data_IF_014783119593
#
_entry.id   IF_014783119593
#
_cell.length_a   1.000
_cell.length_b   1.000
_cell.length_c   1.000
_cell.angle_alpha   90.00
_cell.angle_beta   90.00
_cell.angle_gamma   90.00
#
_symmetry.space_group_name_H-M   'P 1'
#
loop_
_entity.id
_entity.type
_entity.pdbx_description
1 polymer ?
#
# COMPACT_ATOMS: atom_id res chain seq x y z
N UNK A 1 13.03 6.99 -21.81
CA UNK A 1 11.86 6.06 -21.15
C UNK A 1 12.33 4.53 -20.38
N UNK A 2 12.61 4.85 -19.69
CA UNK A 2 13.21 3.12 -19.52
C UNK A 2 11.87 2.03 -18.48
N UNK A 3 11.63 0.86 -19.42
CA UNK A 3 10.22 0.48 -19.35
C UNK A 3 10.09 -0.89 -18.28
N UNK A 4 10.80 -0.88 -17.59
CA UNK A 4 11.55 -1.47 -16.65
C UNK A 4 11.38 -0.85 -14.81
N UNK A 5 10.91 -1.47 -14.47
CA UNK A 5 10.98 -1.48 -12.78
C UNK A 5 12.46 -1.59 -12.63
N UNK A 6 12.86 -1.29 -11.13
CA UNK A 6 13.90 -1.53 -10.63
C UNK A 6 13.43 -2.20 -9.25
N UNK A 7 13.48 -3.58 -9.66
CA UNK A 7 13.60 -4.89 -8.89
C UNK A 7 14.22 -5.21 -7.90
N UNK A 8 15.43 -4.65 -7.97
CA UNK A 8 16.06 -4.60 -6.51
C UNK A 8 16.00 -3.51 -5.73
N UNK A 9 14.40 -3.05 -5.77
CA UNK A 9 13.72 -2.12 -3.99
C UNK A 9 12.89 -3.23 -3.73
N UNK A 10 12.18 -4.29 -4.22
CA UNK A 10 11.43 -5.63 -4.00
C UNK A 10 11.82 -5.82 -3.04
N UNK A 11 13.33 -6.26 -2.50
CA UNK A 11 14.07 -7.21 -1.70
C UNK A 11 13.83 -6.85 0.13
N UNK A 12 13.29 -6.28 0.07
CA UNK A 12 13.20 -5.82 1.48
C UNK A 12 11.84 -5.44 1.60
N UNK A 13 10.49 -5.59 0.97
CA UNK A 13 9.34 -6.01 1.07
C UNK A 13 8.65 -7.50 0.99
N UNK A 14 7.59 -7.72 2.00
CA UNK A 14 7.18 -8.72 1.96
C UNK A 14 5.59 -9.15 1.10
N UNK A 15 5.25 -8.12 1.00
CA UNK A 15 3.71 -7.59 0.71
C UNK A 15 3.94 -7.08 -0.73
N UNK A 16 3.23 -8.35 -1.59
CA UNK A 16 3.04 -7.45 -3.07
C UNK A 16 2.63 -6.49 -3.15
N UNK A 17 1.23 -5.68 -2.19
CA UNK A 17 0.79 -4.67 -2.21
C UNK A 17 1.91 -3.25 -2.57
N UNK A 18 2.66 -3.84 -1.31
CA UNK A 18 3.76 -2.62 -0.89
C UNK A 18 4.94 -2.80 -2.20
N UNK A 19 5.25 -4.06 -2.36
CA UNK A 19 6.50 -4.29 -3.20
C UNK A 19 5.66 -3.46 -4.55
N UNK A 20 4.52 -3.87 -5.25
CA UNK A 20 4.07 -3.10 -6.65
C UNK A 20 3.98 -1.29 -6.29
N UNK A 21 3.72 -0.85 -4.74
CA UNK A 21 3.73 0.61 -4.60
C UNK A 21 5.07 1.40 -5.07
N UNK A 22 6.02 0.47 -4.22
CA UNK A 22 7.38 1.21 -4.42
C UNK A 22 8.14 0.81 -5.63
N UNK A 23 7.68 -0.22 -6.24
CA UNK A 23 8.37 -0.16 -7.68
C UNK A 23 7.65 0.68 -9.01
N UNK A 24 6.32 1.10 -8.13
CA UNK A 24 5.58 2.02 -9.27
C UNK A 24 5.95 3.27 -9.18
N UNK A 25 6.26 3.93 -7.98
CA UNK A 25 6.27 5.41 -7.26
C UNK A 25 7.72 5.76 -7.73
N UNK A 26 8.99 4.32 -7.89
CA UNK A 26 10.20 4.85 -7.99
C UNK A 26 10.38 5.17 -9.67
N UNK A 27 9.59 3.99 -10.73
CA UNK A 27 9.70 4.20 -11.78
C UNK A 27 8.81 5.57 -12.47
N UNK A 28 7.97 6.03 -11.43
CA UNK A 28 7.07 6.87 -11.70
C UNK A 28 8.05 8.37 -12.05
N UNK A 29 8.79 8.60 -10.54
CA UNK A 29 9.67 9.68 -10.66
C UNK A 29 10.90 9.83 -11.09
N UNK A 30 11.36 8.36 -11.62
CA UNK A 30 12.47 8.67 -12.37
C UNK A 30 12.40 8.80 -14.33
N UNK A 31 11.31 8.16 -14.40
CA UNK A 31 11.15 7.65 -15.93
C UNK A 31 9.71 8.65 -16.62
N UNK A 32 8.79 9.10 -15.63
CA UNK A 32 7.91 9.81 -16.02
C UNK A 32 8.12 11.63 -16.04
N UNK A 33 7.16 12.05 -16.96
CA UNK A 33 7.06 13.72 -17.07
C UNK A 33 5.94 14.27 -17.11
N UNK A 34 5.98 15.64 -16.96
CA UNK A 34 4.25 15.99 -16.64
C UNK A 34 4.55 16.85 -18.19
N UNK A 35 3.31 15.63 -18.82
CA UNK A 35 2.31 16.06 -19.98
C UNK A 35 2.05 17.59 -20.62
N UNK A 36 1.59 18.38 -19.21
CA UNK A 36 1.46 19.81 -19.46
C UNK A 36 2.59 20.51 -19.68
N UNK A 37 3.91 20.47 -19.00
CA UNK A 37 4.86 21.17 -19.12
C UNK A 37 6.15 20.85 -19.62
N UNK A 38 6.18 19.62 -19.88
CA UNK A 38 7.55 18.51 -19.99
C UNK A 38 8.70 18.81 -18.66
N UNK A 39 8.29 19.26 -18.04
CA UNK A 39 9.01 18.79 -16.50
C UNK A 39 9.79 17.05 -16.76
N UNK A 40 10.71 17.10 -16.01
CA UNK A 40 11.57 15.82 -16.07
C UNK A 40 12.50 15.84 -14.86
N UNK A 41 12.78 15.14 -14.19
CA UNK A 41 11.49 13.84 -14.03
C UNK A 41 10.25 14.85 -12.55
N UNK A 42 9.52 14.01 -12.57
CA UNK A 42 8.12 14.67 -12.07
C UNK A 42 8.96 14.60 -10.58
N UNK A 43 8.94 15.83 -9.93
CA UNK A 43 9.44 16.07 -8.59
C UNK A 43 8.77 14.80 -7.24
N UNK A 44 10.01 14.43 -6.66
CA UNK A 44 10.15 13.76 -5.78
C UNK A 44 9.29 14.12 -4.20
N UNK A 45 8.31 13.81 -3.48
CA UNK A 45 7.87 14.19 -2.49
C UNK A 45 9.04 13.57 -1.82
N UNK A 46 9.59 14.65 -0.95
CA UNK A 46 10.71 14.25 0.23
C UNK A 46 10.13 13.66 1.31
N UNK A 47 10.39 12.26 2.13
CA UNK A 47 10.64 12.27 3.19
C UNK A 47 11.17 13.00 4.25
N UNK A 48 10.77 13.57 4.77
CA UNK A 48 11.26 14.96 5.68
C UNK A 48 11.71 14.49 7.24
N UNK A 49 13.09 13.99 7.06
CA UNK A 49 13.58 13.35 8.71
C UNK A 49 14.05 14.64 9.40
N UNK A 50 14.04 15.95 9.30
CA UNK A 50 14.11 17.09 10.10
C UNK A 50 13.31 17.33 9.81
N UNK A 51 11.63 17.81 10.38
CA UNK A 51 10.35 18.88 10.13
C UNK A 51 11.21 20.14 9.76
N UNK A 52 11.85 20.67 9.03
CA UNK A 52 12.52 22.27 8.45
C UNK A 52 13.18 22.30 6.80
N UNK A 53 11.90 22.88 6.06
CA UNK A 53 12.20 23.23 4.85
C UNK A 53 13.09 24.48 4.57
N UNK A 54 14.07 24.46 4.29
CA UNK A 54 15.60 25.36 4.35
C UNK A 54 14.57 26.60 3.44
N UNK A 55 13.94 25.96 2.47
CA UNK A 55 13.58 26.92 1.29
C UNK A 55 12.57 27.88 1.11
N UNK A 56 11.75 27.48 1.91
CA UNK A 56 10.53 28.35 2.44
C UNK A 56 10.28 28.75 4.19
N UNK A 57 11.59 28.60 4.84
CA UNK A 57 11.56 29.24 6.24
C UNK A 57 10.35 28.69 7.10
N UNK A 58 9.55 27.30 6.97
CA UNK A 58 8.31 27.34 7.50
C UNK A 58 8.93 25.79 8.36
N UNK A 59 8.34 25.62 9.45
CA UNK A 59 8.51 24.66 10.42
C UNK A 59 7.65 23.80 9.77
N UNK A 60 8.11 22.56 9.24
CA UNK A 60 7.86 21.53 8.75
C UNK A 60 6.64 20.86 10.32
N UNK A 61 5.37 20.41 10.54
CA UNK A 61 4.96 20.00 11.82
C UNK A 61 4.93 17.96 11.25
N UNK A 62 5.14 17.69 11.80
CA UNK A 62 5.28 15.95 12.09
C UNK A 62 3.76 15.59 12.39
N UNK A 63 3.02 14.29 11.37
CA UNK A 63 2.07 13.98 12.10
C UNK A 63 2.09 12.71 12.09
N UNK A 64 1.51 11.66 12.84
CA UNK A 64 1.14 10.38 13.22
C UNK A 64 -0.06 10.13 12.52
N UNK A 65 0.04 9.35 11.04
CA UNK A 65 -0.83 8.76 10.72
C UNK A 65 -0.79 7.14 10.54
N UNK A 66 -1.98 6.39 11.08
CA UNK A 66 -2.07 5.43 10.57
C UNK A 66 -2.92 5.23 9.66
N UNK A 67 -2.53 3.96 9.47
CA UNK A 67 -2.57 3.32 7.33
C UNK A 67 -3.45 2.03 7.78
N UNK A 68 -5.01 1.84 7.73
CA UNK A 68 -5.41 0.85 7.51
C UNK A 68 -6.25 0.18 6.16
N UNK A 69 -5.76 -1.28 5.95
CA UNK A 69 -5.95 -1.85 4.45
C UNK A 69 -7.17 -3.18 5.45
N UNK A 70 -8.72 -2.96 4.39
CA UNK A 70 -9.19 -3.98 4.67
C UNK A 70 -9.38 -5.43 3.89
N UNK A 71 -8.73 -6.26 3.38
CA UNK A 71 -9.07 -7.32 2.49
C UNK A 71 -10.17 -8.08 3.26
N UNK A 72 -11.03 -8.12 1.70
CA UNK A 72 -12.15 -9.09 1.98
C UNK A 72 -12.17 -10.21 0.59
N UNK A 73 -12.14 -11.41 1.22
CA UNK A 73 -13.06 -12.84 0.35
C UNK A 73 -14.57 -13.32 0.51
N UNK A 74 -14.85 -13.76 -0.70
CA UNK A 74 -16.16 -14.59 -0.09
C UNK A 74 -15.88 -15.97 -0.46
N UNK A 75 -16.29 -17.00 0.55
CA UNK A 75 -15.98 -18.01 0.72
C UNK A 75 -17.18 -18.98 0.45
N UNK A 76 -17.28 -20.21 0.07
CA UNK A 76 -18.61 -20.85 0.13
C UNK A 76 -18.29 -22.05 1.25
N UNK A 77 -19.61 -22.00 1.84
CA UNK A 77 -18.87 -23.55 2.76
C UNK A 77 -20.22 -24.36 3.48
N UNK A 78 -20.31 -25.48 3.01
CA UNK A 78 -21.40 -26.21 3.36
C UNK A 78 -21.65 -26.47 4.68
N UNK A 79 -22.67 -26.28 5.41
CA UNK A 79 -22.95 -26.33 6.62
C UNK A 79 -24.83 -26.56 6.86
N UNK A 80 -25.05 -27.37 8.17
CA UNK A 80 -25.92 -27.38 8.78
C UNK A 80 -27.13 -26.33 8.73
N UNK A 81 -26.11 -25.04 9.45
CA UNK A 81 -26.60 -24.23 10.29
C UNK A 81 -25.48 -23.24 9.88
N UNK A 82 -26.49 -21.80 10.41
CA UNK A 82 -25.40 -20.41 10.27
C UNK A 82 -24.32 -20.76 10.88
N UNK A 83 -24.43 -20.85 12.21
CA UNK A 83 -23.53 -21.19 13.57
C UNK A 83 -22.70 -22.06 12.93
N UNK A 84 -22.60 -23.11 12.43
CA UNK A 84 -21.62 -23.99 11.94
C UNK A 84 -21.10 -23.68 10.95
N UNK A 85 -21.64 -23.23 9.68
CA UNK A 85 -20.88 -22.36 8.94
C UNK A 85 -20.07 -21.18 9.28
N UNK A 86 -20.12 -20.79 9.92
CA UNK A 86 -19.41 -19.33 10.57
C UNK A 86 -18.23 -20.04 11.23
N UNK A 87 -17.96 -21.19 12.14
CA UNK A 87 -16.93 -21.96 13.11
C UNK A 87 -16.41 -22.66 11.62
N UNK A 88 -17.29 -23.09 10.55
CA UNK A 88 -15.95 -23.77 9.47
C UNK A 88 -15.34 -22.96 9.12
N UNK A 89 -15.89 -22.08 8.79
CA UNK A 89 -15.12 -20.62 8.05
C UNK A 89 -14.25 -19.91 9.09
N UNK A 90 -14.33 -19.84 10.31
CA UNK A 90 -13.19 -19.31 11.16
C UNK A 90 -11.78 -20.63 11.46
N UNK A 91 -12.31 -21.63 11.22
CA UNK A 91 -11.31 -22.71 11.14
C UNK A 91 -10.77 -22.98 10.23
N UNK A 92 -11.60 -22.79 8.64
CA UNK A 92 -10.38 -22.67 7.38
C UNK A 92 -9.65 -21.03 7.42
N UNK A 93 -10.03 -20.53 7.92
CA UNK A 93 -9.22 -19.03 7.71
C UNK A 93 -8.19 -19.60 9.33
N UNK A 94 -7.99 -20.00 9.93
CA UNK A 94 -7.46 -20.27 10.96
C UNK A 94 -6.35 -21.05 10.98
N UNK A 95 -6.70 -22.18 9.67
CA UNK A 95 -5.88 -23.20 9.23
C UNK A 95 -5.35 -23.13 8.00
N UNK A 96 -5.22 -21.84 7.60
CA UNK A 96 -4.79 -21.17 6.34
C UNK A 96 -5.24 -22.46 5.16
N UNK A 97 -6.20 -23.02 5.23
CA UNK A 97 -7.30 -23.53 3.84
C UNK A 97 -8.17 -22.39 3.03
N UNK A 98 -8.01 -20.90 3.53
CA UNK A 98 -8.61 -19.83 3.15
C UNK A 98 -7.69 -18.66 3.29
N UNK A 99 -6.66 -17.90 2.19
CA UNK A 99 -5.96 -17.32 2.85
C UNK A 99 -6.34 -15.63 1.93
N UNK A 100 -6.45 -14.84 2.38
CA UNK A 100 -6.43 -13.11 2.09
C UNK A 100 -5.56 -12.69 1.11
N UNK A 101 -5.55 -12.34 0.00
CA UNK A 101 -4.05 -11.97 -0.91
C UNK A 101 -4.24 -10.33 -0.66
N UNK A 102 -3.12 -9.70 -1.37
CA UNK A 102 -3.04 -8.11 -1.10
C UNK A 102 -4.01 -8.13 -2.39
N UNK A 103 -4.66 -8.50 -2.96
CA UNK A 103 -5.59 -8.27 -4.14
C UNK A 103 -7.00 -8.22 -3.81
N UNK A 104 -7.27 -9.10 -2.32
CA UNK A 104 -8.16 -8.81 -2.03
C UNK A 104 -8.75 -7.51 -1.21
N UNK A 105 -7.87 -6.62 -1.77
CA UNK A 105 -8.07 -5.10 -0.83
C UNK A 105 -9.29 -4.53 -1.20
N UNK A 106 -9.99 -4.26 -0.42
CA UNK A 106 -11.82 -3.40 -0.57
C UNK A 106 -11.57 -2.21 -0.23
N UNK A 107 -10.58 -2.24 0.76
CA UNK A 107 -10.95 -0.42 1.45
C UNK A 107 -9.69 0.13 2.09
N UNK A 108 -8.40 1.21 2.01
CA UNK A 108 -7.42 1.84 2.51
C UNK A 108 -8.05 2.92 3.18
N UNK A 109 -8.28 3.24 4.42
CA UNK A 109 -8.43 4.14 5.05
C UNK A 109 -7.09 5.12 5.80
N UNK A 110 -6.54 6.47 6.22
CA UNK A 110 -5.73 7.14 6.67
C UNK A 110 -6.27 7.61 7.57
N UNK A 111 -5.81 7.03 8.88
CA UNK A 111 -6.02 8.10 10.39
C UNK A 111 -4.98 9.25 10.53
N UNK A 112 -5.44 10.25 10.73
CA UNK A 112 -4.23 11.04 11.53
C UNK A 112 -4.69 11.27 12.90
N UNK A 113 -3.61 11.13 13.76
CA UNK A 113 -3.89 11.58 15.37
C UNK A 113 -3.15 12.96 15.59
N UNK A 114 -3.84 13.83 16.70
CA UNK A 114 -3.47 15.46 16.59
C UNK A 114 -2.48 14.88 18.21
#
# INVERSE_FOLDING_TARGET
>A
MNLHFNQSLAKNYKSPSQIIRVLSEDWVAKQSYCPNCNAQPLAEFTNIENGYDKKNEQTLKIFQIEIVETLSNIVEVGAENEQEALLKAQDMYRNEEVILYPDDCIDTKFNIFE
#
